data_IF_601646952995
#
_entry.id   IF_601646952995
#
_cell.length_a   1.000
_cell.length_b   1.000
_cell.length_c   1.000
_cell.angle_alpha   90.00
_cell.angle_beta   90.00
_cell.angle_gamma   90.00
#
_symmetry.space_group_name_H-M   'P 1'
#
loop_
_entity.id
_entity.type
_entity.pdbx_description
1 polymer ?
#
# COMPACT_ATOMS: atom_id res chain seq x y z
N UNK A 1 -4.83 7.94 -19.45
CA UNK A 1 -4.67 9.29 -19.28
C UNK A 1 -5.73 10.13 -19.51
N UNK A 2 -6.10 10.21 -20.92
CA UNK A 2 -6.88 10.86 -21.60
C UNK A 2 -8.05 11.26 -21.54
N UNK A 3 -9.13 10.59 -20.62
CA UNK A 3 -10.04 10.53 -20.29
C UNK A 3 -10.28 10.84 -18.95
N UNK A 4 -9.09 10.98 -18.18
CA UNK A 4 -8.85 11.98 -16.96
C UNK A 4 -8.70 13.11 -17.08
N UNK A 5 -7.36 13.37 -18.13
CA UNK A 5 -7.26 14.81 -18.46
C UNK A 5 -8.89 16.17 -19.19
N UNK A 6 -9.61 14.68 -19.79
CA UNK A 6 -10.72 15.37 -20.35
C UNK A 6 -11.69 16.00 -19.20
N UNK A 7 -11.53 15.21 -18.41
CA UNK A 7 -12.68 15.50 -16.97
C UNK A 7 -11.56 16.87 -16.00
N UNK A 8 -10.51 17.45 -16.65
CA UNK A 8 -9.65 18.20 -15.75
C UNK A 8 -8.51 17.81 -14.46
N UNK A 9 -8.53 16.48 -14.07
CA UNK A 9 -7.75 15.88 -12.86
C UNK A 9 -6.23 14.97 -14.10
N UNK A 10 -5.13 15.89 -12.99
CA UNK A 10 -4.49 15.33 -13.66
C UNK A 10 -4.40 13.18 -13.01
N UNK A 11 -3.35 12.47 -13.85
CA UNK A 11 -3.45 11.53 -14.09
C UNK A 11 -2.13 10.57 -13.08
N UNK A 12 -2.06 9.93 -12.18
CA UNK A 12 -1.07 9.09 -11.24
C UNK A 12 -1.06 8.02 -11.35
N UNK A 13 0.08 7.03 -11.64
CA UNK A 13 0.29 6.06 -11.42
C UNK A 13 1.05 5.20 -10.40
N UNK A 14 0.95 4.22 -9.97
CA UNK A 14 1.62 3.49 -9.11
C UNK A 14 2.51 2.83 -9.57
N UNK A 15 3.94 2.56 -9.10
CA UNK A 15 4.77 1.92 -9.35
C UNK A 15 5.37 0.82 -8.27
N UNK A 16 5.51 -0.57 -8.64
CA UNK A 16 5.81 -1.41 -7.44
C UNK A 16 6.46 -2.82 -7.84
N UNK A 17 7.68 -3.05 -6.86
CA UNK A 17 7.32 -5.10 -7.31
C UNK A 17 7.20 -5.64 -5.91
N UNK A 18 6.31 -6.57 -6.13
CA UNK A 18 5.74 -7.26 -5.09
C UNK A 18 6.48 -7.96 -4.05
N UNK A 19 7.80 -8.40 -4.72
CA UNK A 19 8.83 -9.15 -4.08
C UNK A 19 7.83 -10.39 -3.51
N UNK A 20 8.32 -11.05 -2.27
CA UNK A 20 8.01 -11.93 -1.85
C UNK A 20 6.59 -12.22 -1.54
N UNK A 21 5.85 -11.17 -2.03
CA UNK A 21 4.20 -11.60 -1.92
C UNK A 21 3.98 -11.71 -3.73
N UNK A 22 4.76 -11.75 -4.54
CA UNK A 22 4.49 -12.78 -5.69
C UNK A 22 4.41 -14.30 -5.62
N UNK A 23 4.00 -14.97 -6.77
CA UNK A 23 3.43 -16.57 -6.46
C UNK A 23 4.03 -16.94 -7.86
N UNK A 24 5.16 -17.71 -7.96
CA UNK A 24 5.61 -18.36 -8.94
C UNK A 24 4.97 -18.48 -9.81
N UNK A 25 3.59 -19.10 -9.77
CA UNK A 25 2.84 -19.43 -10.85
C UNK A 25 1.93 -18.33 -11.78
N UNK A 26 2.54 -17.05 -11.21
CA UNK A 26 2.24 -15.67 -11.65
C UNK A 26 3.16 -14.87 -12.35
N UNK A 27 4.44 -15.45 -11.56
CA UNK A 27 5.55 -14.35 -11.92
C UNK A 27 6.55 -15.50 -13.23
N UNK A 28 6.29 -16.60 -13.25
CA UNK A 28 6.92 -17.76 -14.13
C UNK A 28 8.15 -18.14 -13.11
N UNK A 29 8.68 -17.51 -12.75
CA UNK A 29 10.09 -17.63 -11.62
C UNK A 29 9.85 -18.13 -10.12
N UNK A 30 10.77 -18.17 -9.51
CA UNK A 30 10.66 -18.08 -8.02
C UNK A 30 11.00 -16.71 -7.57
N UNK A 31 9.67 -16.27 -7.15
CA UNK A 31 9.54 -14.91 -6.34
C UNK A 31 11.12 -14.32 -5.58
N UNK A 32 11.45 -12.90 -5.50
CA UNK A 32 12.95 -12.75 -4.97
C UNK A 32 12.03 -11.43 -3.97
N UNK A 33 13.49 -11.53 -3.12
CA UNK A 33 12.98 -10.54 -2.08
C UNK A 33 14.40 -10.45 -1.18
N UNK A 34 14.31 -9.26 0.06
CA UNK A 34 15.92 -9.30 0.24
C UNK A 34 16.59 -10.00 0.54
N UNK A 35 16.35 -11.16 1.63
CA UNK A 35 16.65 -12.76 1.60
C UNK A 35 15.68 -13.75 1.21
N UNK A 36 16.39 -14.67 1.32
CA UNK A 36 15.70 -15.87 1.58
C UNK A 36 14.76 -16.41 2.22
N UNK A 37 13.73 -17.15 1.99
CA UNK A 37 13.04 -17.34 2.98
C UNK A 37 11.51 -17.94 2.24
N UNK A 38 10.84 -17.90 3.16
CA UNK A 38 9.21 -18.72 2.95
C UNK A 38 8.36 -17.44 3.75
N UNK A 39 7.10 -16.87 2.68
CA UNK A 39 5.87 -16.54 3.05
C UNK A 39 4.66 -17.51 3.22
N UNK A 40 4.71 -17.33 4.27
CA UNK A 40 3.18 -17.63 5.09
C UNK A 40 1.90 -17.41 4.48
N UNK A 41 1.76 -15.47 3.98
CA UNK A 41 0.56 -15.34 3.61
C UNK A 41 0.49 -15.68 2.23
N UNK A 42 1.45 -15.56 1.25
CA UNK A 42 1.26 -16.29 0.08
C UNK A 42 2.40 -17.43 -0.25
N UNK A 43 1.68 -18.48 0.61
CA UNK A 43 2.38 -19.87 0.66
C UNK A 43 3.51 -19.91 -0.47
N UNK A 44 4.79 -19.74 -0.40
CA UNK A 44 5.85 -19.61 -1.62
C UNK A 44 7.55 -19.49 -0.87
N UNK A 45 8.44 -20.39 -1.20
CA UNK A 45 9.76 -19.57 -1.10
C UNK A 45 10.18 -18.44 -1.90
N UNK A 46 11.35 -18.27 -1.71
CA UNK A 46 11.02 -16.70 -2.21
C UNK A 46 13.20 -16.78 -2.34
N UNK A 47 13.76 -16.45 -3.08
CA UNK A 47 14.90 -16.35 -2.96
C UNK A 47 15.52 -14.44 -2.93
N UNK A 48 16.42 -14.85 -2.09
CA UNK A 48 17.56 -13.31 -1.85
C UNK A 48 17.81 -12.59 -3.24
N UNK A 49 17.72 -11.67 -3.83
CA UNK A 49 18.35 -11.01 -4.68
C UNK A 49 19.90 -10.96 -4.52
N UNK A 50 20.42 -11.07 -5.51
CA UNK A 50 22.08 -11.23 -5.56
C UNK A 50 22.40 -9.82 -5.91
N UNK A 51 23.55 -9.50 -5.40
CA UNK A 51 24.21 -7.94 -4.99
C UNK A 51 24.14 -7.80 -7.14
N UNK A 52 24.72 -8.52 -7.71
CA UNK A 52 24.45 -8.38 -9.05
C UNK A 52 23.16 -7.79 -9.55
N UNK A 53 22.31 -8.41 -9.27
CA UNK A 53 20.71 -8.14 -9.99
C UNK A 53 20.30 -7.08 -9.43
N UNK A 54 20.67 -5.97 -8.21
CA UNK A 54 19.84 -4.28 -7.94
C UNK A 54 20.06 -3.69 -8.51
N UNK A 55 21.11 -3.23 -8.99
CA UNK A 55 21.12 -2.38 -10.48
C UNK A 55 20.03 -2.56 -11.29
N UNK A 56 19.98 -3.67 -12.44
CA UNK A 56 19.16 -4.22 -13.21
C UNK A 56 17.45 -3.80 -12.43
N UNK A 57 17.08 -4.20 -11.42
CA UNK A 57 15.70 -3.84 -10.69
C UNK A 57 15.40 -2.50 -10.54
N UNK A 58 17.18 -1.59 -10.20
CA UNK A 58 16.82 0.03 -9.89
C UNK A 58 16.47 0.27 -11.20
N UNK A 59 17.34 -0.01 -12.74
CA UNK A 59 16.53 0.32 -14.01
C UNK A 59 15.15 0.14 -14.59
N UNK A 60 14.61 -1.12 -14.01
CA UNK A 60 13.68 -1.34 -13.76
C UNK A 60 12.24 -0.69 -13.74
N UNK A 61 12.51 0.23 -12.61
CA UNK A 61 12.06 0.78 -12.08
C UNK A 61 12.01 2.55 -13.11
N UNK A 62 13.05 2.97 -13.37
CA UNK A 62 13.64 3.75 -14.27
C UNK A 62 12.60 3.50 -15.36
N UNK A 63 12.61 2.47 -16.13
CA UNK A 63 11.99 2.07 -17.30
C UNK A 63 10.67 2.28 -17.35
N UNK A 64 9.65 2.04 -16.03
CA UNK A 64 8.61 2.13 -15.69
C UNK A 64 7.97 3.79 -15.75
N UNK A 65 8.77 4.16 -15.09
CA UNK A 65 8.77 5.82 -15.19
C UNK A 65 8.72 6.16 -16.57
N UNK A 66 9.96 6.22 -17.08
CA UNK A 66 9.69 6.44 -18.70
C UNK A 66 8.79 5.94 -19.48
N UNK A 67 7.59 4.96 -19.30
CA UNK A 67 6.71 3.67 -20.10
C UNK A 67 5.64 5.05 -19.89
N UNK A 68 5.66 5.12 -18.32
CA UNK A 68 4.47 6.16 -17.50
C UNK A 68 4.34 7.47 -18.19
N UNK A 69 5.58 8.31 -18.54
CA UNK A 69 5.68 9.44 -19.10
C UNK A 69 5.42 9.30 -20.47
N UNK A 70 5.51 8.64 -21.52
CA UNK A 70 5.20 7.96 -22.50
C UNK A 70 3.51 7.81 -22.82
N UNK A 71 3.20 7.15 -21.73
CA UNK A 71 1.64 6.91 -21.51
C UNK A 71 0.83 8.47 -20.93
N UNK A 72 1.63 9.29 -20.70
CA UNK A 72 0.98 10.87 -20.72
C UNK A 72 0.39 10.81 -19.06
N UNK A 73 1.10 9.94 -18.03
CA UNK A 73 0.53 10.48 -16.91
C UNK A 73 1.70 11.84 -16.33
N UNK A 74 0.80 12.77 -15.26
CA UNK A 74 1.19 13.65 -14.57
C UNK A 74 2.51 13.45 -13.78
N UNK A 75 2.42 12.27 -12.96
CA UNK A 75 2.41 11.29 -11.49
C UNK A 75 3.39 10.34 -11.48
N UNK A 76 4.40 9.89 -10.82
CA UNK A 76 4.86 8.50 -10.44
C UNK A 76 4.60 8.68 -9.11
N UNK A 77 4.31 7.47 -8.16
CA UNK A 77 4.07 7.18 -6.87
C UNK A 77 4.68 5.70 -7.11
N UNK A 78 6.04 6.01 -6.51
CA UNK A 78 7.04 4.83 -6.20
C UNK A 78 6.25 4.05 -4.63
N UNK A 79 5.92 2.73 -4.26
CA UNK A 79 5.43 2.12 -3.41
C UNK A 79 6.53 0.95 -2.78
N UNK A 80 7.11 2.45 -1.74
CA UNK A 80 8.11 2.11 -0.86
C UNK A 80 7.80 0.87 0.46
N UNK A 81 6.43 0.64 0.57
CA UNK A 81 5.94 0.37 1.69
C UNK A 81 5.04 -0.91 1.97
N UNK A 82 4.92 -1.38 3.03
CA UNK A 82 3.55 -2.45 3.25
C UNK A 82 3.93 -3.41 2.65
N UNK A 83 5.23 -4.24 2.61
CA UNK A 83 6.23 -5.13 2.88
C UNK A 83 6.56 -5.45 0.99
N UNK A 84 6.17 -4.65 0.51
CA UNK A 84 7.01 -4.86 -0.95
C UNK A 84 8.18 -4.93 -0.90
N UNK A 85 8.57 -5.02 -2.36
CA UNK A 85 10.14 -4.63 -2.29
C UNK A 85 11.29 -3.81 -1.57
N UNK A 86 10.63 -2.94 -2.26
CA UNK A 86 11.46 -1.78 -0.77
C UNK A 86 11.33 -1.80 0.41
N UNK A 87 10.22 -2.08 0.83
CA UNK A 87 10.04 -2.00 1.92
C UNK A 87 10.73 -3.06 2.67
N UNK A 88 10.85 -4.80 1.99
CA UNK A 88 11.35 -5.33 2.25
C UNK A 88 13.06 -5.31 2.32
N UNK A 89 13.64 -5.01 1.64
CA UNK A 89 15.14 -4.03 1.70
C UNK A 89 15.19 -2.98 3.15
N UNK A 90 14.13 -2.11 3.29
CA UNK A 90 14.17 -1.70 4.57
C UNK A 90 14.07 -2.07 5.67
N UNK A 91 12.70 -3.10 6.16
CA UNK A 91 12.49 -3.55 7.00
C UNK A 91 13.70 -4.18 7.96
N UNK A 92 13.95 -4.38 9.05
CA UNK A 92 14.87 -5.69 9.67
C UNK A 92 14.08 -6.93 9.30
N UNK A 93 13.11 -7.46 9.56
CA UNK A 93 11.96 -8.41 9.49
C UNK A 93 12.26 -9.31 8.60
N UNK A 94 12.54 -8.51 7.32
CA UNK A 94 13.05 -9.25 6.11
C UNK A 94 14.03 -9.53 5.18
N UNK A 95 15.09 -8.65 5.62
CA UNK A 95 16.23 -8.22 5.43
C UNK A 95 17.39 -8.66 6.28
N UNK A 96 17.61 -10.03 6.06
CA UNK A 96 18.54 -10.31 6.96
C UNK A 96 19.71 -10.58 6.39
N UNK A 97 20.28 -9.74 5.33
CA UNK A 97 21.62 -9.48 4.62
C UNK A 97 22.98 -9.42 5.55
N UNK A 98 24.11 -10.15 4.97
CA UNK A 98 25.01 -9.69 5.70
C UNK A 98 26.38 -8.46 4.58
N UNK A 99 26.06 -8.55 3.59
CA UNK A 99 26.33 -7.54 2.89
C UNK A 99 26.10 -5.85 3.06
N UNK A 100 26.48 -4.97 2.26
CA UNK A 100 26.55 -3.91 1.89
C UNK A 100 24.94 -3.19 1.84
N UNK A 101 23.91 -4.13 2.06
CA UNK A 101 22.35 -4.14 1.79
C UNK A 101 21.90 -4.45 2.84
N UNK A 102 22.37 -4.77 3.74
CA UNK A 102 21.82 -5.38 5.60
C UNK A 102 22.19 -4.89 6.53
N UNK A 103 21.68 -5.25 7.60
CA UNK A 103 22.31 -4.86 9.20
C UNK A 103 21.71 -3.84 9.34
N UNK A 104 22.39 -2.21 9.08
CA UNK A 104 22.68 -0.90 9.67
C UNK A 104 21.83 -0.25 9.07
N UNK A 105 20.66 0.67 9.17
CA UNK A 105 19.55 1.61 8.14
C UNK A 105 20.29 1.94 7.41
N UNK A 106 21.00 2.24 7.23
CA UNK A 106 22.60 3.20 6.01
C UNK A 106 22.57 2.20 5.45
N UNK A 107 22.59 0.94 5.17
CA UNK A 107 22.77 -0.19 4.45
C UNK A 107 21.71 -0.77 3.70
N UNK A 108 20.40 -1.02 4.46
CA UNK A 108 18.99 -1.45 4.26
C UNK A 108 18.43 -0.28 3.13
N UNK A 109 18.61 1.06 3.11
CA UNK A 109 18.35 2.16 3.12
C UNK A 109 18.94 2.25 1.41
N UNK A 110 20.22 1.74 0.64
CA UNK A 110 20.81 1.41 -0.32
C UNK A 110 20.07 1.43 -1.63
N UNK A 111 19.79 0.04 -1.92
CA UNK A 111 18.47 -0.55 -2.74
C UNK A 111 17.38 0.30 -3.04
N UNK A 112 16.72 1.14 -2.06
CA UNK A 112 15.82 2.22 -2.12
C UNK A 112 16.90 3.28 -2.79
N UNK A 113 17.44 3.52 -2.84
CA UNK A 113 17.94 5.02 -2.86
C UNK A 113 19.06 4.32 -4.54
N UNK A 114 19.52 3.48 -4.97
CA UNK A 114 19.51 3.06 -6.74
C UNK A 114 18.21 3.44 -7.25
N UNK A 115 17.19 2.48 -6.46
CA UNK A 115 15.48 3.32 -7.09
C UNK A 115 15.40 4.55 -7.30
N UNK A 116 15.54 5.46 -5.90
CA UNK A 116 14.83 6.82 -6.34
C UNK A 116 16.01 7.01 -7.49
N UNK A 117 17.23 7.14 -7.52
CA UNK A 117 18.16 7.61 -8.97
C UNK A 117 17.96 7.52 -9.78
N UNK A 118 16.99 6.27 -10.48
CA UNK A 118 16.49 5.95 -11.37
C UNK A 118 15.11 6.51 -12.06
N UNK A 119 14.23 6.50 -10.91
CA UNK A 119 13.18 6.67 -10.99
C UNK A 119 13.22 8.10 -11.37
N UNK A 120 14.17 9.73 -10.50
CA UNK A 120 14.15 10.53 -10.58
C UNK A 120 14.69 11.06 -11.82
N UNK A 121 15.92 10.58 -12.72
CA UNK A 121 16.47 10.55 -13.83
C UNK A 121 15.18 10.20 -14.93
N UNK A 122 15.18 9.54 -14.79
CA UNK A 122 13.83 8.99 -15.95
C UNK A 122 12.37 10.01 -15.90
N UNK A 123 11.93 10.46 -14.51
CA UNK A 123 11.21 11.17 -14.62
C UNK A 123 11.31 12.88 -15.14
N UNK A 124 12.79 13.16 -14.91
CA UNK A 124 12.88 14.32 -15.76
C UNK A 124 12.56 15.64 -14.50
N UNK A 125 12.07 16.58 -15.21
CA UNK A 125 10.98 17.71 -14.55
C UNK A 125 9.56 17.80 -14.91
N UNK A 126 9.08 16.95 -15.63
CA UNK A 126 7.79 17.03 -16.19
C UNK A 126 6.92 16.45 -15.39
N UNK A 127 7.82 15.02 -14.97
CA UNK A 127 6.98 14.36 -13.50
C UNK A 127 7.22 14.75 -12.13
N UNK A 128 5.57 14.56 -11.47
CA UNK A 128 5.88 14.86 -10.42
C UNK A 128 6.11 13.18 -9.49
N UNK A 129 7.06 13.50 -8.60
CA UNK A 129 7.84 11.66 -8.23
C UNK A 129 7.19 11.95 -6.67
N UNK A 130 6.26 10.95 -6.37
CA UNK A 130 5.54 10.87 -5.15
C UNK A 130 6.28 9.89 -4.54
N UNK A 131 6.09 9.05 -3.41
CA UNK A 131 6.49 7.71 -2.64
C UNK A 131 5.95 7.68 -1.47
N UNK A 132 5.25 6.60 -1.46
CA UNK A 132 4.77 5.80 -0.65
C UNK A 132 5.12 4.91 0.72
N UNK A 133 5.77 5.63 1.68
CA UNK A 133 6.46 4.95 2.80
C UNK A 133 5.83 4.55 3.85
N UNK A 134 5.92 3.61 4.64
CA UNK A 134 5.61 3.17 6.25
C UNK A 134 6.09 3.87 7.16
N UNK A 135 5.56 4.40 7.73
CA UNK A 135 5.67 5.65 8.72
C UNK A 135 6.75 4.17 9.87
N UNK A 136 5.50 3.27 10.35
CA UNK A 136 6.64 1.50 10.69
C UNK A 136 5.88 0.36 10.05
N UNK A 137 6.14 -0.39 10.64
CA UNK A 137 5.34 -1.61 10.01
C UNK A 137 4.77 -2.09 10.55
N UNK A 138 4.40 -1.97 11.88
CA UNK A 138 3.22 -2.27 12.60
C UNK A 138 3.31 -3.87 13.15
N UNK A 139 4.12 -4.43 13.46
CA UNK A 139 4.44 -5.40 14.54
C UNK A 139 6.32 -5.51 15.08
N UNK A 140 6.35 -6.43 16.22
CA UNK A 140 7.42 -6.59 16.86
C UNK A 140 8.46 -6.50 15.91
N UNK A 141 9.61 -6.46 15.66
CA UNK A 141 10.72 -6.48 14.64
C UNK A 141 10.53 -6.26 13.57
N UNK A 142 9.95 -4.97 13.40
CA UNK A 142 9.41 -4.69 11.96
C UNK A 142 10.63 -3.25 12.40
N UNK A 143 10.27 -1.96 11.17
CA UNK A 143 10.99 -0.90 11.26
C UNK A 143 10.13 0.17 12.13
N UNK A 144 10.48 0.92 12.82
CA UNK A 144 9.42 1.34 13.63
C UNK A 144 10.27 3.29 13.38
N UNK A 145 9.33 3.78 14.02
CA UNK A 145 8.99 5.58 13.71
C UNK A 145 10.42 6.09 13.44
N UNK A 146 11.40 5.89 14.28
CA UNK A 146 12.53 6.59 14.25
C UNK A 146 12.88 6.23 13.10
N UNK A 147 13.16 5.13 12.56
CA UNK A 147 14.22 4.40 11.37
C UNK A 147 13.33 5.67 10.36
N UNK A 148 12.33 4.74 10.21
CA UNK A 148 10.83 5.62 9.04
C UNK A 148 11.34 6.95 8.76
N UNK A 149 11.39 8.04 10.13
CA UNK A 149 11.59 8.71 9.86
C UNK A 149 12.91 9.14 8.83
N UNK A 150 14.29 8.65 9.47
CA UNK A 150 15.43 9.04 8.48
C UNK A 150 15.46 8.49 6.92
N UNK A 151 14.25 7.27 7.04
CA UNK A 151 14.18 7.35 5.32
C UNK A 151 13.41 7.78 4.55
N UNK A 152 12.15 8.81 5.87
CA UNK A 152 11.07 9.95 4.84
C UNK A 152 12.40 11.05 4.28
N UNK A 153 13.54 11.42 5.53
CA UNK A 153 14.21 12.50 5.28
C UNK A 153 15.44 12.38 3.97
N UNK A 154 15.39 10.82 3.67
CA UNK A 154 16.54 10.62 2.72
C UNK A 154 16.10 10.84 1.58
N UNK A 155 14.60 10.27 1.87
CA UNK A 155 13.40 10.37 0.24
C UNK A 155 13.44 11.66 -0.46
N UNK A 156 13.21 12.60 0.60
CA UNK A 156 13.20 14.23 -0.04
C UNK A 156 14.73 14.65 -0.06
N UNK A 157 15.65 14.19 0.74
CA UNK A 157 17.00 14.80 -0.50
C UNK A 157 17.03 13.87 -1.33
N UNK A 158 16.82 13.03 -1.80
CA UNK A 158 17.17 12.32 -3.63
C UNK A 158 15.96 12.80 -4.02
N UNK A 159 15.67 13.79 -3.72
CA UNK A 159 14.18 14.79 -4.42
C UNK A 159 13.27 13.79 -4.47
N UNK A 160 12.50 13.33 -3.86
CA UNK A 160 11.18 12.87 -4.13
C UNK A 160 9.96 14.28 -3.61
N UNK A 161 9.23 14.45 -4.32
CA UNK A 161 8.59 16.06 -4.39
C UNK A 161 7.59 15.84 -3.38
N UNK A 162 6.74 14.62 -3.09
CA UNK A 162 6.03 14.74 -1.78
C UNK A 162 6.24 13.30 -1.42
N UNK A 163 5.66 12.98 0.15
CA UNK A 163 5.77 11.47 0.83
C UNK A 163 4.18 11.40 1.01
N UNK A 164 3.71 10.29 0.74
CA UNK A 164 2.36 9.96 1.11
C UNK A 164 2.82 8.16 2.20
N UNK A 165 2.12 8.80 3.65
CA UNK A 165 2.77 8.26 4.70
C UNK A 165 1.33 7.08 5.50
N UNK A 166 1.96 6.01 4.99
CA UNK A 166 1.08 4.95 5.37
C UNK A 166 1.72 4.18 6.50
N UNK A 167 1.79 3.26 6.91
CA UNK A 167 1.88 1.73 7.36
C UNK A 167 1.60 0.62 7.56
N UNK A 168 2.53 -0.41 8.19
CA UNK A 168 1.84 -1.88 8.17
C UNK A 168 2.88 -2.80 6.60
N UNK A 169 2.59 -4.17 6.95
CA UNK A 169 3.14 -4.80 6.23
C UNK A 169 2.24 -6.16 6.20
N UNK A 170 1.81 -6.20 4.72
CA UNK A 170 0.76 -6.90 4.50
C UNK A 170 0.63 -8.55 4.52
N UNK A 171 2.33 -9.21 4.53
CA UNK A 171 2.15 -10.65 4.88
C UNK A 171 2.50 -10.77 6.05
N UNK A 172 2.05 -9.85 7.09
CA UNK A 172 2.41 -10.05 8.67
C UNK A 172 1.23 -9.35 9.16
N UNK A 173 0.66 -8.41 9.18
CA UNK A 173 -0.12 -7.60 9.69
C UNK A 173 -0.90 -6.81 8.92
N UNK A 174 -1.58 -7.70 7.78
CA UNK A 174 -2.94 -6.98 7.05
C UNK A 174 -3.67 -6.18 7.33
N UNK A 175 -4.26 -6.33 8.21
CA UNK A 175 -5.44 -5.49 9.18
C UNK A 175 -4.96 -4.12 9.69
N UNK A 176 -3.33 -3.65 10.08
CA UNK A 176 -2.54 -2.72 10.78
C UNK A 176 -2.74 -1.79 9.53
N UNK A 177 -2.60 -2.34 8.44
CA UNK A 177 -3.17 -1.51 6.81
C UNK A 177 -4.37 -1.16 6.87
N UNK A 178 -5.29 -1.77 6.77
CA UNK A 178 -6.74 -1.89 6.03
C UNK A 178 -7.95 -1.61 7.18
N UNK A 179 -7.28 -2.11 8.76
CA UNK A 179 -8.35 -2.14 9.73
C UNK A 179 -9.67 -2.67 9.61
N UNK A 180 -10.42 -2.99 10.17
CA UNK A 180 -11.58 -4.26 10.42
C UNK A 180 -11.15 -5.32 10.98
N UNK A 181 -11.61 -6.05 10.19
CA UNK A 181 -11.53 -7.65 10.22
C UNK A 181 -11.46 -8.50 8.32
N UNK A 182 -10.66 -9.11 8.56
CA UNK A 182 -10.60 -9.75 7.23
C UNK A 182 -11.69 -10.59 7.02
N UNK A 183 -12.58 -10.65 5.61
CA UNK A 183 -13.85 -11.33 5.15
C UNK A 183 -13.22 -12.61 4.80
N UNK A 184 -12.92 -13.92 5.82
CA UNK A 184 -12.22 -15.06 5.91
C UNK A 184 -13.51 -16.21 5.01
N UNK A 185 -15.10 -15.66 5.02
CA UNK A 185 -15.73 -16.71 3.94
C UNK A 185 -15.30 -16.11 3.22
N UNK A 186 -15.86 -14.97 2.17
CA UNK A 186 -15.72 -14.38 1.46
C UNK A 186 -14.36 -14.71 0.29
N UNK A 187 -13.11 -13.96 1.41
CA UNK A 187 -11.89 -15.01 0.45
C UNK A 187 -11.81 -16.23 0.10
N UNK A 188 -12.11 -17.16 1.34
CA UNK A 188 -12.37 -18.75 1.04
C UNK A 188 -13.07 -19.00 -0.07
N UNK A 189 -14.17 -18.21 -0.60
CA UNK A 189 -15.26 -18.45 -1.14
C UNK A 189 -14.58 -18.71 -2.95
N UNK A 190 -13.59 -17.85 -2.88
CA UNK A 190 -13.27 -17.48 -4.34
C UNK A 190 -12.30 -17.97 -4.67
N UNK A 191 -11.61 -18.74 -3.76
CA UNK A 191 -10.01 -19.84 -3.75
C UNK A 191 -10.89 -20.78 -4.71
N UNK A 192 -9.77 -21.02 -5.02
CA UNK A 192 -9.90 -22.29 -6.57
C UNK A 192 -9.30 -23.59 -5.59
N UNK A 193 -8.04 -23.40 -4.86
CA UNK A 193 -7.55 -24.55 -4.18
C UNK A 193 -8.14 -25.38 -2.84
N UNK A 194 -8.78 -26.20 -2.94
CA UNK A 194 -9.78 -26.61 -1.87
C UNK A 194 -9.11 -26.66 -0.19
N UNK A 195 -7.97 -27.47 -0.24
CA UNK A 195 -6.70 -27.12 1.18
C UNK A 195 -6.65 -25.98 1.52
N UNK A 196 -6.22 -25.19 0.79
CA UNK A 196 -6.31 -23.71 1.20
C UNK A 196 -7.07 -23.01 1.88
N UNK A 197 -8.23 -23.32 0.74
CA UNK A 197 -9.88 -22.57 1.23
C UNK A 197 -10.56 -23.40 2.36
N UNK A 198 -9.77 -24.79 2.90
CA UNK A 198 -10.17 -25.18 4.24
C UNK A 198 -9.18 -24.71 5.30
N UNK A 199 -7.79 -24.72 4.80
CA UNK A 199 -6.94 -24.04 5.87
C UNK A 199 -7.49 -22.46 6.26
N UNK A 200 -7.86 -21.70 5.22
CA UNK A 200 -8.24 -20.13 5.16
C UNK A 200 -9.38 -20.14 6.81
N UNK A 201 -10.58 -20.66 6.29
CA UNK A 201 -11.78 -20.75 6.95
C UNK A 201 -11.54 -21.64 8.31
N UNK A 202 -10.21 -22.37 8.83
CA UNK A 202 -10.09 -22.97 10.53
C UNK A 202 -9.24 -22.05 10.80
N UNK A 203 -8.00 -21.65 10.32
CA UNK A 203 -7.08 -20.89 10.88
C UNK A 203 -7.13 -18.84 10.71
N UNK A 204 -8.02 -18.77 9.66
CA UNK A 204 -7.67 -17.09 8.99
C UNK A 204 -8.10 -16.33 10.24
N UNK A 205 -8.84 -16.37 10.96
CA UNK A 205 -9.32 -15.36 12.10
C UNK A 205 -8.41 -15.35 12.80
N UNK A 206 -7.38 -16.71 13.40
CA UNK A 206 -6.18 -16.68 14.21
C UNK A 206 -5.17 -16.02 14.02
N UNK A 207 -4.84 -16.42 12.10
CA UNK A 207 -3.72 -15.80 11.65
C UNK A 207 -3.84 -14.32 11.31
N UNK A 208 -4.86 -13.60 11.21
CA UNK A 208 -5.51 -12.48 10.62
C UNK A 208 -6.18 -11.96 11.58
N UNK A 209 -5.68 -11.57 12.84
CA UNK A 209 -6.38 -10.80 13.94
C UNK A 209 -7.41 -9.38 13.31
N UNK A 210 -8.32 -8.98 14.21
CA UNK A 210 -9.07 -7.97 13.83
C UNK A 210 -8.62 -6.50 14.51
N UNK A 211 -8.22 -5.55 13.41
CA UNK A 211 -7.93 -4.35 14.33
C UNK A 211 -8.84 -3.39 13.86
N UNK A 212 -9.44 -2.33 15.18
CA UNK A 212 -10.60 -1.97 14.76
C UNK A 212 -10.48 -1.07 14.40
N UNK A 213 -11.31 -0.79 12.87
CA UNK A 213 -11.86 0.39 12.26
C UNK A 213 -11.73 1.81 13.09
N UNK A 214 -11.32 2.53 12.64
CA UNK A 214 -11.91 4.25 13.24
C UNK A 214 -10.96 5.26 12.10
N UNK A 215 -11.89 6.32 11.84
CA UNK A 215 -11.33 7.39 10.63
C UNK A 215 -10.33 7.73 11.42
N UNK A 216 -9.27 8.38 9.77
CA UNK A 216 -8.14 8.47 10.34
C UNK A 216 -6.83 7.78 11.29
N UNK A 217 -7.18 6.54 11.47
CA UNK A 217 -6.26 5.82 12.08
C UNK A 217 -4.74 6.04 11.92
N UNK A 218 -4.24 6.16 10.90
CA UNK A 218 -3.08 7.41 10.73
C UNK A 218 -2.59 8.21 11.32
N UNK A 219 -3.52 8.97 11.61
CA UNK A 219 -3.41 10.25 11.81
C UNK A 219 -2.43 10.98 13.18
N UNK A 220 -2.06 9.85 14.31
CA UNK A 220 -1.51 9.84 15.38
C UNK A 220 -0.20 9.77 15.15
N UNK A 221 0.06 8.94 14.34
CA UNK A 221 1.53 8.66 13.74
C UNK A 221 2.18 9.40 12.85
N UNK A 222 0.84 10.35 11.67
CA UNK A 222 1.64 10.65 10.57
C UNK A 222 1.71 12.43 11.26
N UNK A 223 1.63 13.09 12.38
CA UNK A 223 1.64 14.03 12.78
C UNK A 223 2.82 13.86 13.47
N UNK A 224 3.67 12.72 13.96
CA UNK A 224 4.90 12.97 14.05
C UNK A 224 5.95 12.99 12.76
N UNK A 225 5.51 13.21 11.49
CA UNK A 225 6.16 13.52 10.42
C UNK A 225 5.71 14.71 10.18
N UNK A 226 4.83 15.12 9.93
CA UNK A 226 4.25 16.68 10.03
C UNK A 226 5.28 17.60 11.33
N UNK A 227 5.62 17.42 12.22
CA UNK A 227 6.51 17.63 13.63
C UNK A 227 7.76 17.64 12.43
N UNK A 228 8.23 16.75 12.31
CA UNK A 228 10.03 16.35 12.06
C UNK A 228 9.99 17.09 10.64
N UNK A 229 9.05 17.29 10.12
CA UNK A 229 9.23 17.84 8.76
C UNK A 229 8.40 18.94 8.07
N UNK A 230 8.45 20.09 8.67
CA UNK A 230 7.37 21.07 8.55
C UNK A 230 7.67 21.68 7.39
N UNK A 231 8.16 21.52 6.34
CA UNK A 231 8.47 22.04 4.92
C UNK A 231 8.21 20.78 3.63
N UNK A 232 8.13 20.09 4.43
CA UNK A 232 8.01 18.77 3.50
C UNK A 232 6.00 18.71 2.73
N UNK A 233 6.38 18.13 1.20
CA UNK A 233 4.93 18.26 1.30
C UNK A 233 4.72 16.80 1.52
N UNK A 234 3.37 16.51 2.30
CA UNK A 234 2.97 15.31 3.23
C UNK A 234 1.90 15.11 2.55
N UNK A 235 1.49 13.79 2.11
CA UNK A 235 0.10 13.59 1.40
C UNK A 235 -0.63 11.77 2.65
N UNK A 236 -1.46 12.49 3.40
CA UNK A 236 -1.92 11.76 4.46
C UNK A 236 -2.80 10.50 3.82
N UNK A 237 -2.81 9.57 4.30
CA UNK A 237 -3.47 7.72 3.64
C UNK A 237 -3.93 7.14 4.79
N UNK A 238 -5.22 6.70 4.86
CA UNK A 238 -5.75 6.12 5.92
C UNK A 238 -6.97 6.43 6.75
N UNK A 239 -8.44 5.76 5.73
CA UNK A 239 -9.41 5.38 6.52
C UNK A 239 -10.74 6.63 6.51
N UNK A 240 -10.00 7.77 5.34
CA UNK A 240 -10.63 8.96 5.42
C UNK A 240 -12.29 8.40 4.59
N UNK A 241 -13.59 8.91 5.12
CA UNK A 241 -14.66 8.88 4.60
C UNK A 241 -15.63 9.66 5.09
N UNK A 242 -15.01 10.76 5.56
CA UNK A 242 -16.00 11.57 5.83
C UNK A 242 -15.34 13.13 5.46
N UNK A 243 -15.97 14.45 5.10
CA UNK A 243 -15.46 15.62 4.83
C UNK A 243 -14.97 15.97 5.95
N UNK A 244 -15.83 16.14 6.80
CA UNK A 244 -14.68 16.83 8.22
C UNK A 244 -13.61 16.23 8.62
N UNK A 245 -13.41 14.23 8.83
CA UNK A 245 -12.26 14.06 9.10
C UNK A 245 -11.05 14.42 7.82
N UNK A 246 -11.64 14.69 6.53
CA UNK A 246 -10.41 14.94 5.59
C UNK A 246 -10.37 16.65 6.02
N UNK A 247 -10.85 17.71 6.62
CA UNK A 247 -10.74 18.89 6.57
C UNK A 247 -10.05 18.80 7.75
N UNK A 248 -10.43 18.42 8.69
CA UNK A 248 -9.30 18.32 10.44
C UNK A 248 -7.60 17.18 9.81
N UNK A 249 -7.73 16.72 8.94
CA UNK A 249 -6.54 16.05 8.86
C UNK A 249 -5.62 17.46 7.35
N UNK A 250 -6.56 18.16 6.62
CA UNK A 250 -5.55 19.10 5.85
C UNK A 250 -5.55 20.14 7.04
N UNK A 251 -6.29 20.68 8.45
CA UNK A 251 -6.18 21.43 8.85
C UNK A 251 -4.76 21.17 9.62
N UNK A 252 -4.80 20.13 10.05
CA UNK A 252 -3.54 19.30 10.70
C UNK A 252 -2.25 19.78 10.01
N UNK A 253 -2.27 20.28 8.94
CA UNK A 253 -1.05 21.13 7.89
C UNK A 253 -0.59 19.97 6.45
N UNK A 254 -1.28 19.03 6.66
CA UNK A 254 -1.32 17.89 5.22
C UNK A 254 -1.12 18.48 4.09
N UNK A 255 -0.50 18.48 3.18
CA UNK A 255 -0.77 19.27 1.65
C UNK A 255 -2.02 18.29 1.01
N UNK A 256 -2.23 17.19 0.70
CA UNK A 256 -3.14 16.65 0.54
C UNK A 256 -3.55 14.98 1.06
N UNK A 257 -4.65 14.33 0.55
CA UNK A 257 -5.31 13.47 1.23
C UNK A 257 -5.28 12.19 0.17
N UNK A 258 -4.72 10.76 0.07
CA UNK A 258 -5.08 9.82 -0.63
C UNK A 258 -6.63 8.77 0.07
N UNK A 259 -7.57 8.62 -0.64
CA UNK A 259 -8.73 7.52 -0.43
C UNK A 259 -8.57 6.56 -1.48
N UNK A 260 -9.20 5.25 -0.98
CA UNK A 260 -8.98 3.86 -1.74
C UNK A 260 -10.63 3.68 -1.78
N UNK A 261 -10.95 2.78 -0.73
CA UNK A 261 -12.45 2.59 -0.61
C UNK A 261 -13.73 3.08 -0.29
N UNK A 262 -13.07 4.65 -0.35
CA UNK A 262 -14.29 4.68 -0.25
C UNK A 262 -14.53 5.54 -1.58
N UNK A 263 -13.60 6.26 -2.63
CA UNK A 263 -13.45 6.07 -3.74
C UNK A 263 -14.00 5.28 -5.10
N UNK A 264 -13.63 3.89 -4.42
CA UNK A 264 -14.13 2.37 -4.73
C UNK A 264 -15.81 2.34 -4.59
N UNK A 265 -15.93 2.53 -3.21
CA UNK A 265 -17.55 2.62 -2.91
C UNK A 265 -18.21 3.64 -3.64
N UNK A 266 -17.66 5.05 -3.44
CA UNK A 266 -18.79 6.38 -4.12
C UNK A 266 -17.36 6.95 -5.32
N UNK A 267 -17.41 6.46 -6.49
CA UNK A 267 -16.44 7.39 -7.03
C UNK A 267 -16.72 9.13 -7.52
N UNK A 268 -18.42 9.18 -6.76
CA UNK A 268 -18.13 10.73 -6.95
C UNK A 268 -18.40 11.22 -5.78
N UNK A 269 -17.66 10.87 -4.48
CA UNK A 269 -17.69 11.21 -3.24
C UNK A 269 -16.95 12.63 -3.20
N UNK A 270 -15.65 12.76 -4.21
CA UNK A 270 -15.35 14.26 -3.74
C UNK A 270 -15.84 15.17 -4.69
N UNK A 271 -17.12 15.03 -5.54
CA UNK A 271 -17.72 15.93 -6.38
C UNK A 271 -18.77 16.25 -5.39
N UNK A 272 -18.98 15.03 -4.16
CA UNK A 272 -20.07 15.43 -3.28
C UNK A 272 -19.79 16.41 -2.11
N UNK A 273 -19.02 15.99 -1.62
CA UNK A 273 -17.91 16.79 -0.70
C UNK A 273 -17.68 18.13 -1.02
N UNK A 274 -17.70 18.54 -2.32
CA UNK A 274 -17.71 20.06 -3.02
C UNK A 274 -19.11 21.01 -2.78
N UNK A 275 -20.49 20.09 -2.32
CA UNK A 275 -21.51 20.90 -2.57
C UNK A 275 -22.38 20.34 -1.19
N UNK A 276 -21.38 19.70 -0.40
CA UNK A 276 -22.06 19.08 0.85
C UNK A 276 -21.69 18.63 2.00
N UNK A 277 -21.44 19.57 3.04
CA UNK A 277 -20.30 20.29 4.23
C UNK A 277 -20.54 18.48 5.00
N UNK A 278 -21.46 17.91 5.32
CA UNK A 278 -21.47 16.73 5.83
C UNK A 278 -21.46 15.57 4.93
N UNK A 279 -20.81 15.41 4.03
CA UNK A 279 -20.66 14.40 3.22
C UNK A 279 -19.60 13.30 3.96
N UNK A 280 -20.80 12.03 3.29
CA UNK A 280 -20.12 11.23 4.80
C UNK A 280 -20.04 9.69 3.52
N UNK A 281 -19.06 8.67 3.12
CA UNK A 281 -19.17 7.65 2.17
C UNK A 281 -20.07 6.60 2.95
N UNK A 282 -20.91 5.78 2.34
CA UNK A 282 -21.01 4.44 2.79
C UNK A 282 -20.74 3.76 3.09
N UNK A 283 -19.24 3.31 2.55
CA UNK A 283 -18.12 2.29 3.26
C UNK A 283 -18.94 1.89 4.33
N UNK A 284 -18.78 0.84 4.62
CA UNK A 284 -19.10 -0.41 5.96
C UNK A 284 -18.34 -0.67 6.29
N UNK A 285 -16.61 -0.96 5.76
CA UNK A 285 -15.25 -1.48 6.19
C UNK A 285 -15.58 -2.53 6.44
N UNK A 286 -16.38 -3.92 5.53
CA UNK A 286 -16.71 -5.10 5.70
C UNK A 286 -15.41 -5.66 5.29
N UNK A 287 -14.57 -4.65 4.03
CA UNK A 287 -13.09 -5.34 3.32
C UNK A 287 -13.42 -5.99 2.84
N UNK A 288 -15.04 -6.59 2.12
CA UNK A 288 -14.87 -7.57 1.29
C UNK A 288 -14.38 -7.22 -0.26
N UNK A 289 -14.27 -6.46 -0.69
CA UNK A 289 -13.40 -5.52 -1.91
C UNK A 289 -12.15 -6.39 -1.73
N UNK A 290 -11.49 -6.13 -0.63
CA UNK A 290 -10.12 -6.76 -0.26
C UNK A 290 -9.67 -8.20 -0.40
N UNK A 291 -10.49 -9.29 0.39
CA UNK A 291 -11.04 -10.34 0.55
C UNK A 291 -11.08 -10.75 -1.04
N UNK A 292 -11.68 -10.23 -1.77
CA UNK A 292 -12.30 -10.62 -3.17
C UNK A 292 -10.58 -10.47 -4.28
N UNK A 293 -9.94 -9.76 -4.18
CA UNK A 293 -9.23 -8.96 -5.19
C UNK A 293 -7.70 -10.26 -5.10
N UNK A 294 -8.00 -11.28 -3.93
CA UNK A 294 -6.55 -12.25 -4.17
C UNK A 294 -6.82 -13.07 -5.30
N UNK A 295 -8.09 -13.20 -5.76
CA UNK A 295 -8.41 -14.30 -6.74
C UNK A 295 -9.26 -13.89 -7.81
N UNK A 296 -9.80 -12.40 -7.93
CA UNK A 296 -11.35 -11.79 -8.84
C UNK A 296 -10.71 -10.45 -9.25
N UNK A 297 -11.11 -10.02 -9.79
CA UNK A 297 -11.23 -8.19 -9.90
C UNK A 297 -11.89 -7.78 -8.60
N UNK A 298 -11.06 -6.68 -8.21
CA UNK A 298 -11.86 -6.04 -7.09
C UNK A 298 -12.68 -5.21 -7.35
N UNK A 299 -13.95 -5.29 -6.35
CA UNK A 299 -15.05 -4.56 -6.59
C UNK A 299 -16.02 -4.44 -5.22
N UNK A 300 -16.56 -3.17 -5.14
CA UNK A 300 -17.52 -3.20 -3.64
C UNK A 300 -18.59 -3.79 -3.75
N UNK A 301 -18.89 -4.55 -3.00
CA UNK A 301 -20.23 -5.23 -2.72
C UNK A 301 -21.72 -4.61 -3.15
N UNK A 302 -21.53 -2.98 -3.15
CA UNK A 302 -22.49 -2.36 -3.44
C UNK A 302 -23.21 -1.82 -4.67
N UNK A 303 -22.08 -2.77 -5.61
CA UNK A 303 -21.91 -2.06 -6.50
C UNK A 303 -22.28 -3.59 -7.75
N UNK A 304 -22.16 -4.70 -7.27
CA UNK A 304 -22.30 -5.73 -7.92
C UNK A 304 -23.53 -5.99 -8.79
N UNK A 305 -23.75 -6.30 -9.59
CA UNK A 305 -25.03 -6.68 -10.54
C UNK A 305 -25.71 -8.06 -10.05
N UNK A 306 -24.92 -8.69 -9.75
CA UNK A 306 -25.19 -10.11 -9.37
C UNK A 306 -25.41 -9.97 -7.74
N UNK A 307 -26.37 -11.08 -7.65
CA UNK A 307 -27.13 -10.87 -6.26
C UNK A 307 -25.73 -12.02 -5.55
N UNK A 308 -25.07 -11.51 -4.56
CA UNK A 308 -24.22 -12.96 -3.54
C UNK A 308 -24.67 -13.89 -2.98
N UNK A 309 -24.63 -14.96 -3.03
CA UNK A 309 -24.57 -16.13 -1.93
C UNK A 309 -24.85 -15.36 -0.38
N UNK A 310 -25.66 -15.57 0.26
CA UNK A 310 -26.79 -15.48 1.40
C UNK A 310 -25.03 -15.82 2.49
N UNK A 311 -24.51 -16.56 2.24
CA UNK A 311 -23.14 -16.76 3.26
C UNK A 311 -22.37 -15.53 3.53
N UNK A 312 -22.18 -15.06 2.22
CA UNK A 312 -21.37 -13.68 1.91
C UNK A 312 -22.19 -12.66 2.29
N UNK A 313 -23.26 -12.53 1.76
CA UNK A 313 -24.37 -11.39 2.64
C UNK A 313 -24.08 -11.32 3.89
N UNK A 314 -24.33 -12.67 4.98
CA UNK A 314 -24.36 -12.10 6.37
C UNK A 314 -23.35 -12.52 6.99
N UNK A 315 -21.86 -12.37 6.06
CA UNK A 315 -20.61 -12.33 6.60
C UNK A 315 -20.38 -10.53 6.68
N UNK A 316 -20.95 -9.94 5.51
CA UNK A 316 -20.69 -8.76 5.08
C UNK A 316 -21.40 -8.26 6.39
N UNK A 317 -22.60 -8.14 6.37
CA UNK A 317 -23.24 -7.47 7.08
C UNK A 317 -23.11 -7.52 8.74
N UNK A 318 -22.22 -8.39 9.16
CA UNK A 318 -21.65 -8.67 10.35
C UNK A 318 -20.31 -8.10 10.51
N UNK A 319 -19.86 -7.61 9.76
CA UNK A 319 -18.43 -6.76 9.64
C UNK A 319 -18.89 -5.50 9.51
N UNK A 320 -19.60 -5.46 9.13
CA UNK A 320 -20.40 -3.84 8.91
C UNK A 320 -21.15 -3.19 9.97
N UNK A 321 -21.73 -4.15 10.87
CA UNK A 321 -21.84 -3.77 12.20
C UNK A 321 -20.48 -3.83 13.03
N UNK A 322 -19.39 -3.81 13.26
CA UNK A 322 -18.12 -4.18 14.23
C UNK A 322 -17.53 -2.36 13.85
#
# INVERSE_FOLDING_TARGET
TGAIHTEGAAAGIQIGHCGNMSHKKICGTTPISASTGFNLYSPTFVRGMKREELPEMARAYGRAVHLAREAGFDAVEVHAGHGYLISQFLSPYTNHRKDDYGGLLQNRMRFMEMVMNEVMTAAGSDMAVIVKMNMRDGFKGGMETDESLQVAKRLLALGAHALVLSGGFVSKAPMYVMRGAMPIRSMAYYMDCWWLKYGVRMFGKWMIPTVPFREAYFLEDALKFRAALPEAPLIYVGGLVSREKIDEVLDAGFDAVQMARALLNEPEFVNRMRREEQARCNCGHSNYCIGRMYTIEMACHQHLKEKLPPCLQREIEKLEKQ
#
